data_IF_052005234264
#
_entry.id   IF_052005234264
#
_cell.length_a   1.000
_cell.length_b   1.000
_cell.length_c   1.000
_cell.angle_alpha   90.00
_cell.angle_beta   90.00
_cell.angle_gamma   90.00
#
_symmetry.space_group_name_H-M   'P 1'
#
loop_
_entity.id
_entity.type
_entity.pdbx_description
1 polymer ?
#
# COMPACT_ATOMS: atom_id res chain seq x y z
N UNK A 1 3.91 8.13 20.89
CA UNK A 1 2.77 6.95 21.52
C UNK A 1 1.27 7.12 20.77
N UNK A 2 0.79 6.36 19.77
CA UNK A 2 -0.09 6.94 19.10
C UNK A 2 -1.37 6.66 19.19
N UNK A 3 -1.98 5.96 20.82
CA UNK A 3 -3.45 5.49 20.46
C UNK A 3 -3.82 6.63 21.78
N UNK A 4 -3.87 8.11 21.81
CA UNK A 4 -5.44 8.70 22.41
C UNK A 4 -6.76 8.22 21.93
N UNK A 5 -7.43 7.25 22.82
CA UNK A 5 -8.74 7.18 22.30
C UNK A 5 -9.62 8.27 22.44
N UNK A 6 -10.55 8.82 21.60
CA UNK A 6 -11.28 10.27 21.48
C UNK A 6 -12.79 9.69 21.22
N UNK A 7 -12.94 8.46 21.58
CA UNK A 7 -14.38 8.08 21.70
C UNK A 7 -15.17 8.71 23.05
N UNK A 8 -16.27 9.01 22.68
CA UNK A 8 -16.89 9.59 23.91
C UNK A 8 -17.40 8.12 24.86
N UNK A 9 -17.22 8.61 26.55
CA UNK A 9 -17.89 7.61 27.47
C UNK A 9 -17.26 5.91 27.06
N UNK A 10 -15.76 6.40 26.39
CA UNK A 10 -14.88 4.78 26.78
C UNK A 10 -14.28 4.81 27.95
N UNK A 11 -14.16 3.58 28.72
CA UNK A 11 -14.11 3.43 29.85
C UNK A 11 -12.81 2.29 30.13
N UNK A 12 -12.29 1.90 28.78
CA UNK A 12 -11.28 0.91 29.15
C UNK A 12 -9.89 1.51 29.56
N UNK A 13 -9.48 0.86 30.55
CA UNK A 13 -7.82 1.40 31.05
C UNK A 13 -6.83 1.29 30.33
N UNK A 14 -6.92 0.64 29.58
CA UNK A 14 -5.27 0.23 28.35
C UNK A 14 -5.63 1.57 27.77
N UNK A 15 -6.54 2.26 27.26
CA UNK A 15 -6.67 3.83 26.26
C UNK A 15 -5.89 4.80 27.09
N UNK A 16 -5.44 5.58 26.82
CA UNK A 16 -5.42 6.97 27.19
C UNK A 16 -6.19 8.18 26.87
N UNK A 17 -6.97 8.58 28.27
CA UNK A 17 -7.87 9.22 27.65
C UNK A 17 -7.68 10.77 27.98
N UNK A 18 -7.23 11.83 27.49
CA UNK A 18 -6.80 13.13 27.32
C UNK A 18 -8.40 14.01 27.19
N UNK A 19 -8.78 14.78 28.17
CA UNK A 19 -9.82 16.18 27.80
C UNK A 19 -9.54 16.52 26.48
N UNK A 20 -9.95 16.84 25.64
CA UNK A 20 -9.75 17.09 24.22
C UNK A 20 -9.61 19.15 24.55
N UNK A 21 -8.20 19.66 24.69
CA UNK A 21 -7.68 20.76 24.81
C UNK A 21 -8.63 21.34 24.02
N UNK A 22 -9.21 23.39 24.83
CA UNK A 22 -10.00 23.79 23.62
C UNK A 22 -9.31 24.29 22.54
N UNK A 23 -10.26 24.34 21.38
CA UNK A 23 -9.51 24.79 20.28
C UNK A 23 -8.90 26.17 20.88
N UNK A 24 -7.41 26.83 20.77
CA UNK A 24 -7.27 27.95 20.34
C UNK A 24 -7.42 28.48 19.02
N UNK A 25 -7.87 29.76 19.21
CA UNK A 25 -8.50 30.50 18.29
C UNK A 25 -7.33 31.17 17.92
N UNK A 26 -7.06 30.66 16.36
CA UNK A 26 -5.96 31.39 15.87
C UNK A 26 -5.90 32.95 15.30
N UNK A 27 -5.16 33.86 15.94
CA UNK A 27 -5.44 35.08 15.43
C UNK A 27 -5.17 35.03 14.22
N UNK A 28 -6.01 36.08 12.88
CA UNK A 28 -5.52 36.41 11.67
C UNK A 28 -4.21 36.48 11.50
N UNK A 29 -3.36 35.49 10.95
CA UNK A 29 -2.16 36.32 10.47
C UNK A 29 -2.28 36.91 9.48
N UNK A 30 -1.49 37.82 9.06
CA UNK A 30 -1.15 38.30 7.49
C UNK A 30 -1.39 37.96 6.63
N UNK A 31 -2.05 38.01 5.63
CA UNK A 31 -1.89 37.47 4.06
C UNK A 31 -0.55 37.60 3.31
N UNK A 32 0.16 36.66 3.32
CA UNK A 32 1.54 36.15 2.32
C UNK A 32 0.65 36.22 0.96
N UNK A 33 1.25 37.53 0.41
CA UNK A 33 0.72 37.05 -1.21
C UNK A 33 1.31 35.89 -1.93
N UNK A 34 0.70 35.16 -2.02
CA UNK A 34 1.15 33.50 -2.54
C UNK A 34 1.73 34.28 -3.77
N UNK A 35 3.09 33.14 -3.93
CA UNK A 35 3.92 34.05 -5.69
C UNK A 35 2.73 33.04 -6.73
N UNK A 36 2.58 33.78 -7.22
CA UNK A 36 1.96 32.47 -8.52
C UNK A 36 2.57 31.89 -8.90
N UNK A 37 2.11 30.50 -8.57
CA UNK A 37 2.39 29.17 -8.85
C UNK A 37 2.59 28.76 -10.73
N UNK A 38 3.45 29.17 -11.15
CA UNK A 38 4.27 28.97 -12.38
C UNK A 38 3.10 28.27 -12.80
N UNK A 39 1.88 28.14 -14.05
CA UNK A 39 0.61 27.19 -14.59
C UNK A 39 1.21 25.84 -14.75
N UNK A 40 0.29 25.12 -13.76
CA UNK A 40 0.79 23.89 -13.67
C UNK A 40 0.75 23.37 -15.15
N UNK A 41 1.24 22.69 -15.80
CA UNK A 41 1.62 21.92 -17.07
C UNK A 41 0.75 20.68 -17.21
N UNK A 42 -0.78 20.63 -17.29
CA UNK A 42 -1.24 19.87 -17.47
C UNK A 42 -0.93 18.36 -18.79
N UNK A 43 -0.10 17.54 -17.98
CA UNK A 43 0.46 16.23 -18.73
C UNK A 43 -1.11 15.25 -19.17
N UNK A 44 -0.62 15.46 -20.53
CA UNK A 44 -1.87 15.16 -21.52
C UNK A 44 -1.50 13.51 -22.19
N UNK A 45 -2.74 12.54 -21.88
CA UNK A 45 -1.90 11.19 -22.45
C UNK A 45 -1.90 11.55 -24.30
N UNK A 46 -1.63 9.92 -25.19
CA UNK A 46 -1.38 9.86 -26.31
C UNK A 46 -2.68 10.39 -26.70
N UNK A 47 -4.05 10.12 -26.12
CA UNK A 47 -5.28 10.82 -26.91
C UNK A 47 -5.96 12.37 -26.37
N UNK A 48 -4.51 12.78 -26.19
CA UNK A 48 -5.01 14.34 -25.37
C UNK A 48 -5.97 14.67 -24.14
N UNK A 49 -6.38 13.60 -23.98
CA UNK A 49 -7.21 13.49 -22.56
C UNK A 49 -6.58 13.36 -21.46
N UNK A 50 -6.35 14.20 -20.12
CA UNK A 50 -6.05 14.14 -18.90
C UNK A 50 -5.47 12.79 -18.44
N UNK A 51 -4.20 12.20 -17.97
CA UNK A 51 -3.86 11.37 -17.00
C UNK A 51 -4.63 11.00 -15.89
N UNK A 52 -5.17 10.00 -15.66
CA UNK A 52 -5.61 9.31 -14.38
C UNK A 52 -4.11 8.37 -14.03
N UNK A 53 -3.65 8.78 -12.95
CA UNK A 53 -2.28 7.94 -12.40
C UNK A 53 -2.82 7.41 -10.74
N UNK A 54 -2.76 6.13 -10.78
CA UNK A 54 -2.99 5.73 -9.15
C UNK A 54 -1.33 5.43 -9.17
N UNK A 55 -1.38 5.95 -7.54
CA UNK A 55 0.66 5.78 -7.14
C UNK A 55 0.06 5.30 -6.11
N UNK A 56 -1.20 4.67 -5.39
CA UNK A 56 -1.15 3.26 -4.64
C UNK A 56 -1.51 2.24 -4.57
N UNK A 57 -1.38 1.41 -5.10
CA UNK A 57 -1.73 -0.10 -5.32
C UNK A 57 -0.69 -1.48 -5.45
N UNK A 58 -1.46 -2.24 -5.00
CA UNK A 58 -0.22 -3.38 -4.43
C UNK A 58 -0.45 -4.74 -5.12
N UNK A 59 0.73 -5.35 -5.94
CA UNK A 59 0.40 -6.53 -6.54
C UNK A 59 0.99 -7.82 -5.42
N UNK A 60 0.26 -8.85 -5.45
CA UNK A 60 0.70 -10.15 -4.33
C UNK A 60 1.14 -11.16 -5.62
N UNK A 61 2.38 -10.76 -5.54
CA UNK A 61 3.58 -12.56 -6.08
C UNK A 61 3.03 -13.18 -5.77
N UNK A 62 2.12 -14.13 -6.70
CA UNK A 62 1.89 -15.74 -5.72
C UNK A 62 2.81 -17.11 -5.92
N UNK A 63 4.03 -16.28 -6.85
CA UNK A 63 5.05 -17.62 -7.24
C UNK A 63 5.97 -17.18 -5.49
N UNK A 64 6.24 -15.53 -5.44
CA UNK A 64 7.25 -15.99 -3.59
C UNK A 64 6.34 -16.29 -3.08
N UNK A 65 5.13 -15.96 -2.78
CA UNK A 65 4.20 -16.39 -1.89
C UNK A 65 4.30 -17.87 -1.16
N UNK A 66 3.86 -18.70 -2.47
CA UNK A 66 4.01 -20.15 -2.36
C UNK A 66 5.85 -20.47 -2.36
N UNK A 67 6.80 -20.08 -2.58
CA UNK A 67 8.40 -20.14 -2.29
C UNK A 67 8.43 -20.14 -0.16
N UNK A 68 7.68 -19.40 0.08
CA UNK A 68 8.13 -19.16 1.56
C UNK A 68 6.94 -20.06 2.69
N UNK A 69 5.77 -20.27 1.88
CA UNK A 69 4.76 -20.86 2.68
C UNK A 69 5.27 -21.70 3.89
N UNK A 70 6.09 -22.34 3.84
CA UNK A 70 6.77 -23.62 4.32
C UNK A 70 7.56 -22.99 5.85
N UNK A 71 7.45 -21.22 5.80
CA UNK A 71 8.03 -20.82 6.77
C UNK A 71 7.05 -20.44 7.51
N UNK A 72 5.77 -20.27 7.50
CA UNK A 72 4.46 -19.58 8.22
C UNK A 72 4.62 -18.27 8.16
N UNK A 73 4.44 -17.66 6.92
CA UNK A 73 4.45 -16.23 6.97
C UNK A 73 3.40 -15.42 8.16
N UNK A 74 2.41 -15.95 8.09
CA UNK A 74 1.49 -15.65 8.62
C UNK A 74 1.50 -15.25 10.15
N UNK A 75 2.19 -16.09 10.97
CA UNK A 75 2.98 -15.62 12.09
C UNK A 75 3.92 -14.54 12.60
N UNK A 76 4.20 -14.13 11.53
CA UNK A 76 5.13 -12.81 11.41
C UNK A 76 4.38 -11.45 11.05
N UNK A 77 2.92 -11.88 10.61
CA UNK A 77 2.06 -10.45 9.96
C UNK A 77 1.21 -10.24 11.28
N UNK A 78 1.03 -8.84 11.91
CA UNK A 78 1.15 -8.34 12.94
C UNK A 78 -0.64 -8.20 12.96
N UNK A 79 -1.24 -7.76 11.35
CA UNK A 79 -2.78 -8.11 11.49
C UNK A 79 -3.33 -9.68 10.85
N UNK A 80 -2.71 -10.36 11.53
CA UNK A 80 -2.96 -11.85 11.84
C UNK A 80 -2.67 -12.03 13.35
N UNK A 81 -1.41 -11.95 13.92
CA UNK A 81 -0.97 -12.18 15.38
C UNK A 81 -2.36 -11.66 16.15
N UNK A 82 -2.57 -10.64 15.69
CA UNK A 82 -3.43 -9.47 16.94
C UNK A 82 -4.97 -9.89 16.39
N UNK A 83 -5.43 -10.27 15.19
CA UNK A 83 -6.55 -10.13 14.98
C UNK A 83 -7.36 -10.69 15.86
N UNK A 84 -8.91 -10.90 16.10
CA UNK A 84 -9.57 -11.36 17.21
C UNK A 84 -10.30 -12.57 15.76
N UNK A 85 -11.18 -13.15 16.50
CA UNK A 85 -11.91 -14.14 15.56
C UNK A 85 -12.58 -13.83 14.37
N UNK A 86 -13.54 -12.50 14.40
CA UNK A 86 -13.99 -11.84 13.37
C UNK A 86 -13.36 -10.80 12.40
N UNK A 87 -12.28 -10.25 12.86
CA UNK A 87 -11.59 -10.04 11.96
C UNK A 87 -10.64 -11.29 11.28
N UNK A 88 -10.61 -12.79 11.38
CA UNK A 88 -9.92 -13.54 11.06
C UNK A 88 -11.37 -13.53 9.69
N UNK A 89 -12.18 -13.95 10.35
CA UNK A 89 -13.02 -14.71 9.24
C UNK A 89 -13.73 -13.46 8.03
N UNK A 90 -13.59 -12.35 8.40
CA UNK A 90 -13.78 -11.18 7.41
C UNK A 90 -12.48 -11.10 6.57
N UNK A 91 -10.97 -11.04 7.19
CA UNK A 91 -10.45 -11.22 6.33
C UNK A 91 -9.93 -12.14 5.92
N UNK A 92 -10.55 -13.67 5.76
CA UNK A 92 -10.27 -14.59 4.99
C UNK A 92 -11.54 -14.41 3.64
N UNK A 93 -12.84 -13.83 4.23
CA UNK A 93 -13.48 -13.68 3.03
C UNK A 93 -12.91 -12.78 2.15
N UNK A 94 -12.25 -11.34 2.04
CA UNK A 94 -11.62 -10.62 1.88
C UNK A 94 -10.97 -11.03 0.81
N UNK A 95 -9.77 -12.07 1.21
CA UNK A 95 -8.59 -12.63 0.28
C UNK A 95 -9.67 -13.41 -0.31
N UNK A 96 -10.43 -14.40 -0.29
CA UNK A 96 -10.96 -15.30 -1.16
C UNK A 96 -11.78 -14.07 -2.43
N UNK A 97 -12.35 -12.76 -1.89
CA UNK A 97 -13.00 -12.10 -3.04
C UNK A 97 -11.83 -10.81 -3.28
N UNK A 98 -11.34 -10.69 -2.76
CA UNK A 98 -9.66 -9.33 -3.71
C UNK A 98 -8.68 -9.79 -4.07
N UNK A 99 -8.53 -11.28 -3.78
CA UNK A 99 -6.97 -12.03 -4.24
C UNK A 99 -6.84 -11.70 -5.78
N UNK A 100 -7.80 -12.42 -6.43
CA UNK A 100 -8.14 -11.87 -7.83
C UNK A 100 -7.33 -10.84 -8.52
N UNK A 101 -7.91 -9.89 -8.06
CA UNK A 101 -8.04 -8.55 -8.24
C UNK A 101 -6.31 -8.19 -8.09
N UNK A 102 -5.86 -8.57 -6.55
CA UNK A 102 -4.57 -8.15 -6.23
C UNK A 102 -3.42 -8.63 -7.08
N UNK A 103 -3.61 -10.13 -7.90
CA UNK A 103 -2.33 -10.94 -8.76
C UNK A 103 -2.87 -11.25 -9.79
N UNK A 104 -3.82 -10.87 -10.24
CA UNK A 104 -3.91 -11.48 -11.55
C UNK A 104 -3.95 -10.05 -12.60
N UNK A 105 -3.43 -9.90 -13.76
CA UNK A 105 -2.92 -8.85 -14.76
C UNK A 105 -4.17 -8.52 -14.89
N UNK A 106 -4.84 -9.64 -15.90
CA UNK A 106 -6.03 -9.08 -16.95
C UNK A 106 -6.99 -8.72 -16.05
N UNK A 107 -7.00 -9.49 -14.74
CA UNK A 107 -8.34 -8.89 -14.06
C UNK A 107 -7.78 -6.78 -13.91
N UNK A 108 -7.03 -6.89 -13.57
CA UNK A 108 -6.26 -5.51 -12.56
C UNK A 108 -6.53 -4.83 -14.19
N UNK A 109 -6.46 -5.18 -15.47
CA UNK A 109 -6.85 -3.80 -16.12
C UNK A 109 -7.63 -3.54 -16.63
N UNK A 110 -8.68 -4.96 -16.69
CA UNK A 110 -10.23 -4.33 -16.84
C UNK A 110 -10.92 -3.48 -15.65
N UNK A 111 -10.02 -4.12 -14.46
CA UNK A 111 -10.87 -3.29 -13.57
C UNK A 111 -10.58 -1.68 -13.44
N UNK A 112 -8.87 -1.73 -14.19
CA UNK A 112 -8.68 -0.02 -14.42
C UNK A 112 -9.81 0.47 -15.47
N UNK A 113 -9.43 0.00 -16.53
CA UNK A 113 -10.10 0.12 -17.73
C UNK A 113 -11.39 1.05 -17.10
N UNK A 114 -12.25 0.15 -16.63
CA UNK A 114 -13.55 0.37 -15.50
C UNK A 114 -13.54 1.76 -14.99
N UNK A 115 -12.76 1.87 -14.05
CA UNK A 115 -12.45 2.81 -13.35
C UNK A 115 -11.66 4.44 -14.07
N UNK A 116 -11.46 3.87 -15.57
CA UNK A 116 -10.89 4.65 -15.97
C UNK A 116 -9.00 5.46 -16.08
N UNK A 117 -8.57 4.66 -15.07
CA UNK A 117 -7.31 4.51 -14.21
C UNK A 117 -6.30 4.32 -15.68
N UNK A 118 -5.57 5.59 -16.02
CA UNK A 118 -4.58 4.85 -17.45
C UNK A 118 -3.09 4.26 -16.97
N UNK A 119 -2.64 4.42 -15.45
CA UNK A 119 -1.30 4.15 -15.30
C UNK A 119 -1.64 3.97 -13.94
N UNK A 120 -1.10 2.28 -13.62
CA UNK A 120 -0.62 2.28 -12.07
C UNK A 120 0.62 2.15 -11.77
N UNK A 121 1.33 2.86 -10.56
CA UNK A 121 2.77 2.74 -9.88
C UNK A 121 2.67 1.35 -8.74
N UNK A 122 3.05 -0.04 -9.68
CA UNK A 122 2.44 -1.05 -7.99
C UNK A 122 3.39 -1.01 -7.37
N UNK A 123 3.41 -1.72 -6.34
CA UNK A 123 4.32 -1.58 -5.10
C UNK A 123 4.04 -2.99 -5.03
N UNK A 124 5.05 -3.85 -4.14
CA UNK A 124 4.35 -5.05 -3.38
C UNK A 124 3.37 -5.05 -2.73
N UNK A 125 2.87 -5.82 -2.37
CA UNK A 125 1.55 -6.29 -1.08
C UNK A 125 2.85 -6.37 0.07
N UNK A 126 2.00 -5.33 1.23
CA UNK A 126 2.90 -4.87 2.22
C UNK A 126 3.80 -6.05 3.23
N UNK A 127 2.88 -7.28 2.93
CA UNK A 127 3.08 -8.90 3.55
C UNK A 127 4.06 -9.11 2.91
N UNK A 128 4.79 -9.00 1.94
CA UNK A 128 6.05 -9.42 0.82
C UNK A 128 7.33 -8.72 0.89
N UNK A 129 6.98 -7.77 1.55
CA UNK A 129 8.86 -7.18 1.94
C UNK A 129 9.37 -7.68 3.14
N UNK A 130 9.03 -8.64 3.47
CA UNK A 130 9.86 -10.36 4.12
C UNK A 130 10.57 -9.70 5.21
N UNK A 131 10.82 -8.69 6.06
CA UNK A 131 11.90 -7.93 6.25
C UNK A 131 12.00 -8.67 7.96
N UNK A 132 10.99 -10.24 8.09
CA UNK A 132 11.51 -10.77 8.95
C UNK A 132 12.15 -12.00 8.98
N UNK A 133 12.81 -12.23 7.96
CA UNK A 133 14.12 -13.35 7.31
C UNK A 133 15.47 -13.11 7.55
N UNK A 134 16.02 -13.94 7.63
CA UNK A 134 17.35 -13.97 7.73
C UNK A 134 17.89 -12.50 6.21
N UNK A 135 18.83 -12.00 6.47
CA UNK A 135 19.19 -11.14 5.70
C UNK A 135 19.22 -11.54 4.08
N UNK A 136 20.40 -12.71 4.07
CA UNK A 136 20.10 -13.12 2.88
C UNK A 136 18.83 -13.96 2.10
N UNK A 137 18.23 -14.18 2.58
CA UNK A 137 17.37 -14.70 2.59
C UNK A 137 16.37 -13.74 2.34
N UNK A 138 15.84 -12.74 2.57
CA UNK A 138 14.91 -11.21 2.23
C UNK A 138 15.70 -10.75 1.04
N UNK A 139 16.80 -10.68 0.76
CA UNK A 139 17.53 -9.88 -0.64
C UNK A 139 16.95 -11.32 -1.09
N UNK A 140 16.85 -12.08 -1.53
CA UNK A 140 16.98 -12.76 -2.42
C UNK A 140 15.27 -12.71 -2.42
N UNK A 141 14.33 -12.64 -1.35
CA UNK A 141 13.14 -12.33 -2.33
C UNK A 141 12.80 -11.23 -2.54
N UNK A 142 13.64 -9.97 -1.96
CA UNK A 142 13.40 -8.96 -2.87
C UNK A 142 13.65 -8.53 -3.77
N UNK A 143 14.40 -9.48 -4.36
CA UNK A 143 14.82 -9.71 -5.79
C UNK A 143 13.79 -9.96 -6.80
N UNK A 144 12.98 -11.05 -6.00
CA UNK A 144 12.24 -12.08 -7.32
C UNK A 144 11.03 -11.24 -6.91
N UNK A 145 10.77 -10.78 -6.11
CA UNK A 145 9.82 -9.17 -6.18
C UNK A 145 9.87 -8.63 -6.99
N UNK A 146 11.02 -7.93 -7.18
CA UNK A 146 10.87 -6.92 -7.84
C UNK A 146 11.52 -7.45 -9.42
N UNK A 147 11.79 -8.49 -9.94
CA UNK A 147 11.63 -9.03 -11.16
C UNK A 147 10.49 -9.52 -11.40
N UNK A 148 9.13 -9.55 -10.51
CA UNK A 148 7.91 -10.29 -11.14
C UNK A 148 7.40 -8.70 -11.32
N UNK A 149 7.75 -7.98 -10.74
CA UNK A 149 7.19 -6.12 -11.04
C UNK A 149 7.78 -5.98 -12.27
N UNK A 150 9.15 -6.07 -12.45
CA UNK A 150 9.70 -5.50 -14.00
C UNK A 150 9.41 -6.52 -15.38
N UNK A 151 8.86 -7.18 -14.86
CA UNK A 151 8.90 -8.21 -16.28
C UNK A 151 6.82 -7.84 -16.24
N UNK A 152 6.04 -7.43 -15.49
CA UNK A 152 4.77 -7.18 -15.28
C UNK A 152 5.05 -5.56 -16.49
N UNK A 153 5.95 -4.54 -15.99
CA UNK A 153 5.56 -3.62 -16.30
C UNK A 153 6.14 -3.42 -17.81
N UNK A 154 7.68 -4.50 -17.85
CA UNK A 154 7.68 -4.69 -19.54
C UNK A 154 7.03 -5.40 -20.21
N UNK A 155 5.80 -5.70 -20.06
CA UNK A 155 4.58 -6.80 -20.74
C UNK A 155 3.28 -5.63 -20.96
N UNK A 156 3.37 -4.86 -20.00
CA UNK A 156 2.50 -3.48 -20.26
C UNK A 156 2.92 -2.01 -19.84
N UNK A 157 3.92 -1.50 -20.56
CA UNK A 157 4.68 -0.34 -20.31
C UNK A 157 3.59 0.72 -20.52
N UNK A 158 2.66 0.46 -21.18
CA UNK A 158 2.12 2.19 -21.35
C UNK A 158 0.85 1.86 -20.59
N UNK A 159 0.74 0.59 -19.24
CA UNK A 159 -0.39 0.74 -18.32
C UNK A 159 0.34 0.97 -16.30
N UNK A 160 1.70 0.34 -16.44
CA UNK A 160 1.92 0.08 -15.10
C UNK A 160 3.80 1.02 -15.25
N UNK A 161 4.62 1.45 -13.92
CA UNK A 161 5.23 1.60 -13.33
C UNK A 161 5.48 0.73 -11.88
N UNK A 162 6.80 0.79 -11.74
CA UNK A 162 7.15 -0.28 -10.36
C UNK A 162 7.70 0.73 -9.60
N UNK A 163 7.06 0.41 -8.36
CA UNK A 163 7.87 0.94 -7.01
C UNK A 163 8.39 -0.59 -6.11
N UNK A 164 10.15 -1.06 -6.25
CA UNK A 164 10.09 -1.99 -5.94
C UNK A 164 10.09 -2.29 -4.07
N UNK A 165 10.74 -3.23 -3.62
CA UNK A 165 11.34 -3.43 -2.22
C UNK A 165 12.77 -3.63 -2.24
N UNK A 166 13.08 -2.91 -1.19
CA UNK A 166 14.52 -3.70 -0.82
C UNK A 166 14.90 -4.36 0.61
N UNK A 167 15.96 -5.14 0.80
CA UNK A 167 15.36 -6.00 2.44
C UNK A 167 16.09 -4.91 3.51
N UNK A 168 15.39 -4.22 3.97
CA UNK A 168 15.43 -3.32 5.11
C UNK A 168 16.04 -3.51 6.52
N UNK A 169 15.68 -5.21 6.30
CA UNK A 169 16.60 -5.62 7.82
C UNK A 169 18.24 -5.75 7.84
N UNK A 170 18.75 -5.31 6.38
CA UNK A 170 20.04 -5.32 6.34
C UNK A 170 20.00 -4.07 5.27
N UNK A 171 21.19 -3.12 6.07
CA UNK A 171 21.90 -2.18 5.12
C UNK A 171 23.04 -2.18 4.70
N UNK A 172 23.68 -2.84 4.39
CA UNK A 172 24.51 -3.20 3.33
C UNK A 172 23.69 -3.90 2.31
#
# INVERSE_FOLDING_TARGET
MMFTCVTPACTDPRHGHHEAAPARRRAAGATVARRPVSSTRVIRGSKGRRLRIDIHCHYLNQAVAAKVAHLDPAQYDTSVQFANALTREVNVKQIRDRGPKLSTIEIRLKDMDRMGIDIQAVSPAPNQTYYWTEPDLGAELSSLVNDRLAEIVATWPDRFVALGTVPLQNVD
#
